data_IF_741693117016
#
_entry.id   IF_741693117016
#
_cell.length_a   1.000
_cell.length_b   1.000
_cell.length_c   1.000
_cell.angle_alpha   90.00
_cell.angle_beta   90.00
_cell.angle_gamma   90.00
#
_symmetry.space_group_name_H-M   'P 1'
#
loop_
_entity.id
_entity.type
_entity.pdbx_description
1 polymer ?
#
# COMPACT_ATOMS: atom_id res chain seq x y z
N UNK A 1 7.17 4.64 -19.11
CA UNK A 1 5.70 4.89 -18.58
C UNK A 1 5.79 5.79 -16.94
N UNK A 2 4.83 6.68 -16.86
CA UNK A 2 5.31 7.46 -15.56
C UNK A 2 4.56 7.13 -14.43
N UNK A 3 4.43 6.29 -13.47
CA UNK A 3 4.64 5.92 -11.80
C UNK A 3 4.54 7.47 -11.41
N UNK A 4 3.18 7.57 -10.93
CA UNK A 4 2.76 9.09 -10.19
C UNK A 4 1.75 8.66 -9.05
N UNK A 5 1.78 9.76 -8.50
CA UNK A 5 0.62 9.36 -7.20
C UNK A 5 1.61 10.41 -5.56
N UNK A 6 1.14 10.30 -5.15
CA UNK A 6 1.49 10.26 -3.53
C UNK A 6 0.42 9.25 -2.29
N UNK A 7 1.48 9.58 -1.52
CA UNK A 7 1.16 9.19 0.02
C UNK A 7 0.89 10.64 0.93
N UNK A 8 -0.48 10.54 1.69
CA UNK A 8 -0.54 11.76 2.46
C UNK A 8 -0.45 11.36 3.80
N UNK A 9 0.24 11.54 5.24
CA UNK A 9 0.32 11.06 6.28
C UNK A 9 0.58 12.02 7.49
N UNK A 10 -0.77 12.04 8.30
CA UNK A 10 -0.94 13.75 8.75
C UNK A 10 -0.69 14.83 8.31
N UNK A 11 -1.08 15.08 6.77
CA UNK A 11 -1.01 15.96 6.74
C UNK A 11 0.37 16.41 5.77
N UNK A 12 1.21 15.56 5.75
CA UNK A 12 2.56 15.68 4.91
C UNK A 12 2.19 14.76 3.67
N UNK A 13 2.60 14.96 2.52
CA UNK A 13 2.73 14.97 1.25
C UNK A 13 3.90 14.36 1.04
N UNK A 14 4.12 13.38 0.41
CA UNK A 14 5.23 12.29 -0.33
C UNK A 14 4.71 11.93 -1.37
N UNK A 15 5.40 12.63 -2.81
CA UNK A 15 5.48 11.94 -3.80
C UNK A 15 6.09 10.24 -4.00
N UNK A 16 5.33 9.54 -4.89
CA UNK A 16 5.59 8.61 -5.24
C UNK A 16 7.22 8.24 -5.95
N UNK A 17 8.02 7.66 -5.58
CA UNK A 17 9.37 7.42 -6.09
C UNK A 17 9.16 6.67 -7.23
N UNK A 18 9.58 6.90 -8.76
CA UNK A 18 9.06 6.19 -9.99
C UNK A 18 10.60 4.88 -9.41
N UNK A 19 10.61 3.92 -9.63
CA UNK A 19 11.27 3.21 -9.20
C UNK A 19 11.09 1.28 -9.62
N UNK A 20 11.91 0.92 -9.75
CA UNK A 20 11.87 -0.90 -9.76
C UNK A 20 11.12 -1.84 -8.73
N UNK A 21 11.43 -0.68 -7.25
CA UNK A 21 10.38 -1.33 -6.56
C UNK A 21 9.24 -0.44 -5.69
N UNK A 22 8.68 -0.03 -6.70
CA UNK A 22 7.67 0.89 -6.61
C UNK A 22 6.85 0.05 -8.12
N UNK A 23 5.67 -1.09 -7.29
CA UNK A 23 4.99 -2.22 -8.39
C UNK A 23 4.02 -2.49 -7.85
N UNK A 24 3.26 -3.12 -8.75
CA UNK A 24 1.68 -3.84 -8.32
C UNK A 24 2.13 -5.15 -8.44
N UNK A 25 1.72 -6.04 -7.88
CA UNK A 25 1.83 -8.06 -8.17
C UNK A 25 0.84 -8.45 -8.33
N UNK A 26 0.31 -9.33 -9.64
CA UNK A 26 -0.27 -10.46 -10.02
C UNK A 26 0.06 -11.40 -9.71
N UNK A 27 -0.27 -12.61 -9.12
CA UNK A 27 -0.02 -14.03 -9.17
C UNK A 27 -1.17 -14.31 -9.45
N UNK A 28 -1.06 -16.20 -9.96
CA UNK A 28 -1.84 -17.18 -9.71
C UNK A 28 -2.19 -17.42 -7.77
N UNK A 29 -3.54 -17.77 -7.47
CA UNK A 29 -4.01 -17.96 -6.31
C UNK A 29 -3.61 -19.44 -6.31
N UNK A 30 -2.66 -19.51 -5.06
CA UNK A 30 -2.57 -20.89 -4.53
C UNK A 30 -3.92 -21.91 -3.83
N UNK A 31 -4.81 -20.85 -3.35
CA UNK A 31 -6.13 -21.15 -2.29
C UNK A 31 -7.86 -21.34 -3.35
N UNK A 32 -7.61 -20.20 -4.13
CA UNK A 32 -8.54 -20.44 -5.38
C UNK A 32 -8.10 -20.56 -7.04
N UNK A 33 -8.16 -22.13 -7.21
CA UNK A 33 -7.26 -22.47 -8.77
C UNK A 33 -8.20 -21.75 -9.70
N UNK A 34 -7.24 -20.93 -10.44
CA UNK A 34 -8.29 -19.96 -11.40
C UNK A 34 -8.36 -18.69 -11.38
N UNK A 35 -7.91 -18.56 -10.04
CA UNK A 35 -8.38 -16.67 -9.52
C UNK A 35 -6.83 -16.43 -9.45
N UNK A 36 -6.42 -14.83 -9.00
CA UNK A 36 -5.68 -14.30 -8.54
C UNK A 36 -5.53 -13.74 -7.14
N UNK A 37 -4.19 -13.43 -6.98
CA UNK A 37 -3.81 -12.31 -6.06
C UNK A 37 -3.46 -11.46 -6.45
N UNK A 38 -3.42 -10.11 -5.46
CA UNK A 38 -3.32 -9.07 -5.93
C UNK A 38 -2.11 -8.26 -4.65
N UNK A 39 -0.80 -7.77 -4.74
CA UNK A 39 -0.25 -6.98 -3.66
C UNK A 39 0.47 -6.09 -4.38
N UNK A 40 0.99 -5.22 -3.65
CA UNK A 40 1.93 -4.27 -3.98
C UNK A 40 3.23 -3.71 -3.24
N UNK A 41 4.06 -2.91 -4.07
CA UNK A 41 5.04 -1.99 -3.27
C UNK A 41 4.90 -0.35 -3.69
N UNK A 42 4.99 0.31 -2.59
CA UNK A 42 4.99 2.09 -2.74
C UNK A 42 6.03 2.36 -2.17
N UNK A 43 7.46 3.23 -2.77
CA UNK A 43 8.44 3.55 -2.17
C UNK A 43 8.00 5.45 -2.73
N UNK A 44 8.20 5.93 -1.62
CA UNK A 44 8.32 7.69 -1.48
C UNK A 44 8.51 8.53 -1.56
N UNK A 45 9.16 9.86 -2.92
CA UNK A 45 10.34 10.64 -2.41
C UNK A 45 10.55 11.63 -0.73
N UNK A 46 11.88 11.42 -0.29
CA UNK A 46 12.00 12.17 1.23
C UNK A 46 10.97 13.61 0.70
N UNK A 47 10.73 13.86 2.00
CA UNK A 47 9.64 14.86 2.23
C UNK A 47 9.60 15.30 4.02
N UNK A 48 9.65 16.34 4.17
CA UNK A 48 9.93 16.65 5.57
C UNK A 48 8.33 16.34 6.86
N UNK A 49 8.58 15.54 7.54
CA UNK A 49 7.43 14.38 8.30
C UNK A 49 8.21 15.27 9.86
N UNK A 50 7.01 15.87 10.44
CA UNK A 50 7.45 16.20 12.51
C UNK A 50 9.15 16.51 12.41
N UNK A 51 9.75 17.71 11.58
CA UNK A 51 10.74 18.23 11.52
C UNK A 51 12.07 17.26 11.40
N UNK A 52 11.68 15.99 10.59
CA UNK A 52 12.69 15.08 9.97
C UNK A 52 12.65 14.61 8.73
N UNK A 53 13.42 13.99 7.83
CA UNK A 53 13.46 14.17 6.66
C UNK A 53 13.27 12.74 5.99
N UNK A 54 12.21 12.45 5.88
CA UNK A 54 12.20 11.06 6.07
C UNK A 54 11.91 10.12 4.23
N UNK A 55 11.66 9.09 3.70
CA UNK A 55 11.14 8.43 2.92
C UNK A 55 10.30 7.17 3.10
N UNK A 56 8.92 7.32 3.25
CA UNK A 56 8.12 6.22 3.26
C UNK A 56 8.31 4.90 2.36
N UNK A 57 7.98 4.01 2.70
CA UNK A 57 7.29 2.89 1.93
C UNK A 57 6.42 2.03 2.40
N UNK A 58 5.60 1.68 1.43
CA UNK A 58 4.50 0.49 2.16
C UNK A 58 4.93 -0.80 1.08
N UNK A 59 4.47 -1.62 1.95
CA UNK A 59 4.47 -3.30 1.35
C UNK A 59 3.04 -3.46 1.47
N UNK A 60 2.18 -4.23 0.57
CA UNK A 60 1.25 -4.80 1.23
C UNK A 60 1.16 -6.12 0.11
N UNK A 61 1.46 -7.31 0.72
CA UNK A 61 1.16 -8.62 0.89
C UNK A 61 0.13 -9.10 -0.21
N UNK A 62 0.37 -10.40 -0.91
CA UNK A 62 -0.69 -10.45 -1.76
C UNK A 62 -2.24 -11.01 -1.23
N UNK A 63 -3.36 -10.31 -1.57
CA UNK A 63 -4.70 -10.36 -1.02
C UNK A 63 -5.67 -11.35 -2.44
N UNK A 64 -5.98 -12.47 -1.49
CA UNK A 64 -7.07 -13.14 -2.31
C UNK A 64 -8.12 -12.15 -3.58
N UNK A 65 -8.46 -12.47 -4.28
CA UNK A 65 -9.38 -11.88 -4.97
C UNK A 65 -10.46 -12.16 -5.69
N UNK A 66 -10.59 -13.67 -6.17
CA UNK A 66 -11.35 -14.45 -6.14
C UNK A 66 -11.94 -14.09 -7.96
N UNK A 67 -10.88 -13.51 -8.67
CA UNK A 67 -11.22 -13.00 -9.52
C UNK A 67 -9.77 -13.47 -10.97
N UNK A 68 -10.45 -13.84 -11.95
CA UNK A 68 -9.80 -14.84 -12.74
C UNK A 68 -8.93 -13.44 -13.69
N UNK A 69 -9.17 -12.28 -13.99
CA UNK A 69 -8.58 -11.32 -14.54
C UNK A 69 -8.23 -9.94 -13.85
N UNK A 70 -7.38 -9.33 -14.40
CA UNK A 70 -7.01 -8.41 -13.71
C UNK A 70 -8.43 -7.05 -13.77
N UNK A 71 -9.00 -7.10 -15.08
CA UNK A 71 -10.26 -5.87 -15.34
C UNK A 71 -11.10 -6.23 -14.51
N UNK A 72 -11.19 -7.60 -14.38
CA UNK A 72 -12.36 -7.72 -12.99
C UNK A 72 -12.17 -7.33 -11.73
N UNK A 73 -10.65 -6.29 -11.22
CA UNK A 73 -10.26 -5.96 -10.22
C UNK A 73 -10.81 -4.45 -10.07
N UNK A 74 -11.24 -3.96 -11.30
CA UNK A 74 -11.65 -2.47 -11.09
C UNK A 74 -12.85 -2.49 -10.50
N UNK A 75 -12.93 -1.54 -9.45
CA UNK A 75 -13.84 -1.24 -7.64
C UNK A 75 -13.90 -2.29 -6.95
N UNK A 76 -13.03 -3.26 -7.10
CA UNK A 76 -12.42 -4.03 -5.76
C UNK A 76 -12.15 -3.62 -4.57
N UNK A 77 -12.56 -3.93 -3.70
CA UNK A 77 -12.00 -3.27 -2.59
C UNK A 77 -11.13 -4.23 -1.29
N UNK A 78 -10.41 -4.47 -0.84
CA UNK A 78 -9.40 -5.28 0.06
C UNK A 78 -9.13 -4.75 1.08
N UNK A 79 -9.00 -5.53 2.22
CA UNK A 79 -9.03 -4.85 3.70
C UNK A 79 -8.01 -5.60 4.62
N UNK A 80 -7.17 -5.10 5.57
CA UNK A 80 -6.86 -5.75 6.56
C UNK A 80 -7.67 -5.10 7.97
N UNK A 81 -7.99 -5.61 9.09
CA UNK A 81 -8.93 -4.93 10.18
C UNK A 81 -8.30 -5.04 10.92
N UNK A 82 -6.90 -5.49 11.72
CA UNK A 82 -6.57 -5.85 12.63
C UNK A 82 -5.00 -5.56 12.43
N UNK A 83 -4.02 -5.24 13.57
CA UNK A 83 -2.60 -5.45 13.35
C UNK A 83 -2.23 -6.65 13.31
N UNK A 84 -2.79 -7.89 14.06
CA UNK A 84 -2.69 -9.26 14.53
C UNK A 84 -2.66 -9.70 12.90
N UNK A 85 -3.73 -9.36 11.65
CA UNK A 85 -4.08 -9.76 10.37
C UNK A 85 -2.90 -8.97 9.69
N UNK A 86 -2.12 -7.61 9.83
CA UNK A 86 -1.01 -6.88 9.04
C UNK A 86 -0.15 -7.64 9.07
N UNK A 87 0.58 -8.07 10.34
CA UNK A 87 1.84 -8.76 10.92
C UNK A 87 1.62 -10.04 10.50
N UNK A 88 0.40 -10.59 10.40
CA UNK A 88 0.55 -12.63 9.97
C UNK A 88 1.11 -12.73 7.98
N UNK A 89 0.40 -10.90 7.62
CA UNK A 89 0.58 -11.15 6.10
C UNK A 89 1.84 -10.78 5.96
N UNK A 90 2.31 -9.88 7.05
CA UNK A 90 3.48 -9.02 6.91
C UNK A 90 3.64 -7.75 6.10
N UNK A 91 2.23 -7.08 5.80
CA UNK A 91 1.95 -5.68 5.47
C UNK A 91 2.83 -4.84 6.33
N UNK A 92 3.74 -4.10 5.55
CA UNK A 92 4.37 -3.21 6.51
C UNK A 92 4.13 -2.02 6.05
N UNK A 93 4.78 -0.65 6.76
CA UNK A 93 4.55 0.98 6.43
C UNK A 93 6.47 0.79 7.09
N UNK A 94 6.97 1.48 6.44
CA UNK A 94 8.37 2.13 6.78
C UNK A 94 8.31 3.44 6.93
N UNK A 95 8.64 4.19 7.84
CA UNK A 95 8.72 5.26 7.95
C UNK A 95 10.00 5.79 8.27
N UNK A 96 10.92 5.72 10.04
CA UNK A 96 11.48 5.24 10.94
C UNK A 96 12.21 4.39 11.10
N UNK A 97 11.65 3.30 11.04
CA UNK A 97 11.33 2.04 11.22
C UNK A 97 10.24 0.69 10.22
N UNK A 98 10.77 -0.10 10.45
CA UNK A 98 9.71 -1.31 10.12
C UNK A 98 8.29 -1.66 10.87
N UNK A 99 6.97 -0.79 10.85
CA UNK A 99 6.14 -0.37 11.58
C UNK A 99 4.76 -1.21 10.91
N UNK A 100 4.13 -2.54 11.49
CA UNK A 100 2.90 -2.33 11.00
C UNK A 100 1.87 -1.17 10.69
N UNK A 101 0.82 -1.66 9.34
CA UNK A 101 -0.21 -0.97 9.09
C UNK A 101 -1.29 -1.62 9.79
N UNK A 102 -1.96 -0.87 10.02
CA UNK A 102 -3.87 -0.98 10.97
C UNK A 102 -5.07 -0.65 10.09
N UNK A 103 -5.95 -1.68 10.02
CA UNK A 103 -7.20 -0.78 9.76
C UNK A 103 -7.02 -0.50 8.36
N UNK A 104 -6.16 -0.60 7.64
CA UNK A 104 -6.38 -0.14 6.08
C UNK A 104 -7.17 -0.84 4.79
N UNK A 105 -7.86 -0.35 3.88
CA UNK A 105 -8.43 -0.45 2.63
C UNK A 105 -7.52 0.05 1.45
N UNK A 106 -7.28 -1.21 0.16
CA UNK A 106 -7.06 -0.55 -1.09
C UNK A 106 -8.09 -0.71 -2.39
N UNK A 107 -8.52 -0.14 -3.01
CA UNK A 107 -9.25 0.11 -4.01
C UNK A 107 -8.71 -0.17 -5.84
N UNK A 108 -9.16 -0.75 -6.17
CA UNK A 108 -8.19 -0.91 -7.82
C UNK A 108 -9.36 0.14 -8.50
N UNK A 109 -8.81 1.44 -8.31
CA UNK A 109 -9.74 2.47 -9.44
C UNK A 109 -9.44 2.37 -10.64
N UNK A 110 -8.85 1.91 -11.52
CA UNK A 110 -8.74 1.75 -12.48
C UNK A 110 -7.48 1.19 -13.53
N UNK A 111 -7.28 0.64 -14.70
CA UNK A 111 -6.02 0.29 -15.27
C UNK A 111 -5.55 1.10 -16.30
N UNK A 112 -4.68 1.56 -16.79
CA UNK A 112 -4.10 2.38 -18.35
C UNK A 112 -2.83 1.35 -18.39
N UNK A 113 -2.54 1.52 -19.64
CA UNK A 113 -1.40 1.46 -20.13
C UNK A 113 -0.52 0.33 -19.31
N UNK A 114 -0.85 -0.62 -18.54
CA UNK A 114 -0.44 -1.39 -17.74
C UNK A 114 0.26 -0.88 -16.53
N UNK A 115 -0.44 -0.01 -15.64
CA UNK A 115 -0.81 0.80 -14.50
C UNK A 115 -1.98 0.17 -14.18
N UNK A 116 -2.13 0.19 -12.53
CA UNK A 116 -3.06 -0.22 -11.79
C UNK A 116 -3.00 0.87 -11.14
N UNK A 117 -4.08 1.91 -10.82
CA UNK A 117 -4.85 3.04 -9.93
C UNK A 117 -5.28 2.24 -8.67
N UNK A 118 -4.30 2.45 -7.88
CA UNK A 118 -5.04 2.42 -6.45
C UNK A 118 -5.00 3.08 -5.33
N UNK A 119 -6.29 3.35 -4.70
CA UNK A 119 -6.27 4.12 -3.84
C UNK A 119 -6.30 3.34 -2.19
N UNK A 120 -5.68 4.22 -1.60
CA UNK A 120 -5.34 3.22 -0.14
C UNK A 120 -5.32 4.20 1.38
N UNK A 121 -6.02 3.93 1.94
CA UNK A 121 -6.46 4.53 3.62
C UNK A 121 -6.14 3.63 4.54
N UNK A 122 -5.84 3.92 5.51
CA UNK A 122 -5.94 3.52 7.09
C UNK A 122 -5.16 4.23 7.97
N UNK A 123 -4.62 3.20 8.67
CA UNK A 123 -4.08 3.77 10.19
C UNK A 123 -2.21 3.28 9.91
N UNK A 124 -1.24 4.03 10.05
CA UNK A 124 0.28 3.57 10.13
C UNK A 124 0.58 3.90 11.78
N UNK A 125 1.14 2.88 12.14
CA UNK A 125 1.83 3.05 13.29
C UNK A 125 3.20 3.94 12.79
N UNK A 126 3.86 5.35 13.91
CA UNK A 126 4.60 6.02 12.99
C UNK A 126 5.88 5.97 14.39
N UNK A 127 5.32 5.57 15.38
CA UNK A 127 6.08 4.89 16.47
C UNK A 127 6.01 4.02 17.39
N UNK A 128 6.26 2.91 17.34
CA UNK A 128 5.92 1.81 17.95
C UNK A 128 6.32 1.32 19.64
N UNK A 129 7.45 2.24 19.30
CA UNK A 129 8.28 2.28 20.74
C UNK A 129 7.79 2.81 21.82
N UNK A 130 7.31 4.33 21.60
CA UNK A 130 6.27 5.03 22.60
C UNK A 130 5.25 4.12 23.68
N UNK A 131 4.68 4.51 24.40
CA UNK A 131 4.14 4.51 25.15
C UNK A 131 2.78 5.37 25.66
N UNK A 132 1.88 5.54 25.19
CA UNK A 132 1.08 4.54 23.84
C UNK A 132 2.23 4.96 22.97
N UNK A 133 1.51 4.09 21.80
CA UNK A 133 1.97 4.01 20.44
C UNK A 133 1.56 4.92 20.02
N UNK A 134 2.21 5.87 18.96
CA UNK A 134 1.89 6.97 18.43
C UNK A 134 1.62 6.22 16.94
N UNK A 135 0.33 6.56 16.47
CA UNK A 135 -0.38 6.32 15.17
C UNK A 135 -1.02 7.47 14.10
N UNK A 136 -0.97 7.84 12.84
CA UNK A 136 -1.75 8.70 11.72
C UNK A 136 -2.24 8.12 11.12
N UNK A 137 -3.35 8.43 10.23
CA UNK A 137 -4.26 8.80 9.17
C UNK A 137 -3.03 8.35 8.51
N UNK A 138 -3.43 7.58 7.28
CA UNK A 138 -2.71 8.17 5.65
C UNK A 138 -3.82 7.78 4.61
N UNK A 139 -3.65 8.36 4.19
CA UNK A 139 -3.88 7.94 2.44
C UNK A 139 -3.13 8.49 1.57
N UNK A 140 -3.30 7.03 0.21
CA UNK A 140 -2.44 7.01 -0.98
C UNK A 140 -3.54 7.15 -2.13
N UNK A 141 -2.99 7.94 -3.32
CA UNK A 141 -3.52 7.91 -4.30
C UNK A 141 -2.58 7.60 -5.69
N UNK A 142 -2.65 6.71 -6.26
CA UNK A 142 -0.76 6.20 -7.18
C UNK A 142 -1.14 5.26 -8.00
N UNK A 143 -0.48 5.57 -9.29
CA UNK A 143 -0.72 4.55 -10.64
C UNK A 143 0.72 3.48 -10.26
N UNK A 144 0.71 2.62 -10.37
CA UNK A 144 2.28 1.45 -10.20
C UNK A 144 1.97 0.46 -11.61
N UNK A 145 3.20 0.25 -11.81
CA UNK A 145 3.19 -0.52 -13.08
C UNK A 145 2.72 -1.97 -12.38
N UNK A 146 1.95 -2.91 -13.06
CA UNK A 146 1.96 -4.32 -13.27
C UNK A 146 3.11 -4.88 -13.36
#
# INVERSE_FOLDING_TARGET
MEQSGQLILNGAVFALESSSDTKCYLFDSDEDEGTLTIGFDACFRKALYQGEWVSPSICINAHETGKTSVQALIGCTYRANSLEETTAREDTFYLYEHEPLVNYQFTIAGLSEGLVHVLLEGIAITDGYSSPRKSSPFSGDFWLPL
#
